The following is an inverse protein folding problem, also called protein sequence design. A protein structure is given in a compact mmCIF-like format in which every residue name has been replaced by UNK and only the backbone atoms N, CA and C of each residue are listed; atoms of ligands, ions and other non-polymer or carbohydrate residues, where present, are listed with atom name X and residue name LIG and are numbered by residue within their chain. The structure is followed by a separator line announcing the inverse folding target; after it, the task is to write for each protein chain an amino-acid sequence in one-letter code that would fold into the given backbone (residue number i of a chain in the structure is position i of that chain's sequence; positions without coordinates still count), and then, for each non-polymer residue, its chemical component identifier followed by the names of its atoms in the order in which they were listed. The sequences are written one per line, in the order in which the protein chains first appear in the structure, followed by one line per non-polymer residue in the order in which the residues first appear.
data_IF_041411293480
#
_entry.id   IF_041411293480
#
_cell.length_a   1.000
_cell.length_b   1.000
_cell.length_c   1.000
_cell.angle_alpha   90.00
_cell.angle_beta   90.00
_cell.angle_gamma   90.00
#
_symmetry.space_group_name_H-M   'P 1'
#
loop_
_entity.id
_entity.type
_entity.pdbx_description
1 polymer ?
#
# COMPACT_ATOMS: atom_id res chain seq x y z
N UNK A 1 7.87 -12.95 40.89
CA UNK A 1 8.88 -12.22 40.38
C UNK A 1 8.86 -11.89 38.34
N UNK A 2 7.73 -10.93 38.48
CA UNK A 2 7.69 -10.66 36.73
C UNK A 2 8.90 -10.35 36.08
N UNK A 3 9.09 -11.24 35.07
CA UNK A 3 10.03 -10.65 34.35
C UNK A 3 9.90 -9.63 33.80
N UNK A 4 10.83 -8.09 33.97
CA UNK A 4 10.73 -6.95 33.22
C UNK A 4 11.00 -7.62 31.41
N UNK A 5 9.71 -7.44 31.44
CA UNK A 5 9.65 -7.05 29.61
C UNK A 5 10.65 -6.36 28.87
N UNK A 6 11.50 -6.62 28.38
CA UNK A 6 12.90 -5.30 28.10
C UNK A 6 11.89 -5.07 26.80
N UNK A 7 11.36 -3.52 27.01
CA UNK A 7 10.88 -3.15 25.36
C UNK A 7 11.94 -2.36 24.45
N UNK A 8 11.64 -2.98 23.46
CA UNK A 8 12.71 -2.49 22.06
C UNK A 8 11.65 -1.20 21.70
N UNK A 9 12.75 -0.50 21.50
CA UNK A 9 12.26 0.79 20.63
C UNK A 9 12.57 0.52 19.23
N UNK A 10 11.63 1.07 18.48
CA UNK A 10 12.45 1.09 16.87
C UNK A 10 12.10 2.69 16.91
N UNK A 11 12.40 3.52 15.62
CA UNK A 11 12.10 4.41 14.88
C UNK A 11 10.78 3.97 13.88
N UNK A 12 11.60 3.09 12.97
CA UNK A 12 10.22 2.39 11.83
C UNK A 12 10.12 1.09 12.09
N UNK A 13 8.89 0.37 12.25
CA UNK A 13 8.98 -0.86 11.54
C UNK A 13 8.56 -1.22 10.60
N UNK A 14 9.89 -1.64 9.77
CA UNK A 14 9.41 -2.27 7.96
C UNK A 14 8.61 -3.29 8.15
N UNK A 15 6.87 -3.37 7.58
CA UNK A 15 6.83 -4.39 7.54
C UNK A 15 6.52 -5.03 6.45
N UNK A 16 6.71 -6.20 5.82
CA UNK A 16 7.05 -6.43 4.26
C UNK A 16 5.86 -7.50 4.67
N UNK A 17 4.72 -7.60 3.13
CA UNK A 17 4.06 -9.21 2.93
C UNK A 17 4.56 -9.13 1.59
N UNK A 18 4.84 -10.37 1.80
CA UNK A 18 5.78 -11.50 0.91
C UNK A 18 4.75 -12.75 0.28
N UNK A 19 5.48 -12.72 -0.71
CA UNK A 19 4.71 -14.35 -1.01
C UNK A 19 5.88 -15.65 -2.29
N UNK A 20 6.50 -14.53 -2.72
CA UNK A 20 7.77 -14.85 -4.13
C UNK A 20 9.25 -14.09 -3.83
N UNK A 21 9.44 -14.32 -4.35
CA UNK A 21 10.96 -13.73 -4.77
C UNK A 21 11.64 -13.82 -3.59
N UNK A 22 12.71 -14.99 -2.94
CA UNK A 22 13.41 -14.83 -1.21
C UNK A 22 14.79 -14.23 -1.82
N UNK A 23 14.85 -14.08 -2.84
CA UNK A 23 16.52 -13.39 -3.13
C UNK A 23 15.93 -11.69 -3.04
N UNK A 24 15.27 -11.04 -3.43
CA UNK A 24 14.63 -10.06 -3.94
C UNK A 24 14.50 -9.73 -2.12
N UNK A 25 13.75 -10.49 -1.45
CA UNK A 25 13.49 -9.84 -0.19
C UNK A 25 14.86 -10.12 0.66
N UNK A 26 15.47 -10.73 1.01
CA UNK A 26 16.60 -10.93 1.27
C UNK A 26 17.38 -9.55 1.24
N UNK A 27 17.38 -9.26 -0.39
CA UNK A 27 18.55 -7.82 -0.71
C UNK A 27 17.77 -6.89 -0.30
N UNK A 28 16.27 -6.62 -0.18
CA UNK A 28 15.46 -5.44 0.25
C UNK A 28 15.94 -5.48 2.39
N UNK A 29 15.49 -6.58 2.47
CA UNK A 29 15.87 -6.72 4.16
C UNK A 29 17.44 -6.23 4.42
N UNK A 30 18.37 -6.45 3.86
CA UNK A 30 19.72 -6.33 4.11
C UNK A 30 20.07 -4.52 3.91
N UNK A 31 19.19 -4.45 3.06
CA UNK A 31 19.50 -2.81 2.67
C UNK A 31 18.70 -2.18 3.69
N UNK A 32 17.79 -2.31 3.89
CA UNK A 32 17.06 -1.62 5.42
C UNK A 32 17.90 -2.04 6.92
N UNK A 33 18.00 -3.14 7.28
CA UNK A 33 19.40 -3.33 8.43
C UNK A 33 20.61 -2.83 8.04
N UNK A 34 21.23 -2.50 6.74
CA UNK A 34 22.62 -2.29 7.00
C UNK A 34 22.36 -0.81 7.24
N UNK A 35 20.87 -0.15 6.08
CA UNK A 35 20.33 1.70 6.03
C UNK A 35 20.48 2.16 7.94
N UNK A 36 19.77 1.07 8.66
CA UNK A 36 18.94 1.49 10.14
C UNK A 36 19.85 0.27 10.94
N UNK A 37 20.74 -0.26 11.41
CA UNK A 37 21.00 -1.47 12.47
C UNK A 37 19.79 -1.58 13.48
N UNK A 38 19.34 -0.84 13.77
CA UNK A 38 18.32 -0.40 15.26
C UNK A 38 17.07 -1.00 14.29
N UNK A 39 16.78 -0.85 13.20
CA UNK A 39 15.37 -1.14 12.12
C UNK A 39 14.53 -2.43 12.86
N UNK A 40 13.49 -2.73 12.79
CA UNK A 40 12.59 -3.98 13.04
C UNK A 40 11.87 -4.28 11.97
N UNK A 41 12.33 -5.12 11.29
CA UNK A 41 12.18 -5.83 10.02
C UNK A 41 10.88 -7.06 9.88
N UNK A 42 9.93 -7.14 10.31
CA UNK A 42 8.61 -7.84 10.24
C UNK A 42 7.88 -7.89 8.82
N UNK A 43 8.44 -9.28 8.59
CA UNK A 43 7.71 -10.24 7.49
C UNK A 43 6.73 -10.85 7.47
N UNK A 44 5.54 -10.73 7.11
CA UNK A 44 4.33 -11.43 7.03
C UNK A 44 4.52 -11.98 5.42
N UNK A 45 4.53 -13.78 5.19
CA UNK A 45 5.00 -14.29 4.26
C UNK A 45 3.80 -15.70 4.28
N UNK A 46 3.42 -15.55 2.73
CA UNK A 46 2.20 -16.28 2.36
C UNK A 46 2.65 -18.03 2.53
N UNK A 47 2.02 -18.62 3.12
CA UNK A 47 2.54 -20.30 3.65
C UNK A 47 2.44 -20.97 2.35
N UNK A 48 1.63 -20.54 1.27
CA UNK A 48 1.64 -20.95 0.27
C UNK A 48 2.82 -20.23 -1.04
N UNK A 49 3.66 -19.29 -0.63
CA UNK A 49 4.46 -18.71 -1.48
C UNK A 49 5.70 -19.71 -1.34
N UNK A 50 6.51 -18.77 -2.06
CA UNK A 50 8.08 -19.68 -2.45
C UNK A 50 9.05 -19.56 -0.68
N UNK A 51 9.79 -20.85 -0.87
CA UNK A 51 10.25 -20.91 0.23
C UNK A 51 11.40 -20.04 0.85
N UNK A 52 11.09 -19.20 2.40
CA UNK A 52 11.87 -17.86 2.78
C UNK A 52 13.29 -18.98 3.51
N UNK A 53 14.43 -18.47 2.96
CA UNK A 53 15.82 -18.66 4.34
C UNK A 53 15.43 -17.99 5.40
N UNK A 54 14.34 -18.55 6.36
CA UNK A 54 14.77 -17.65 7.84
C UNK A 54 15.81 -17.59 7.98
N UNK A 55 16.38 -18.40 8.53
CA UNK A 55 17.76 -17.99 9.23
C UNK A 55 19.07 -17.10 8.98
N UNK A 56 18.82 -16.87 7.95
CA UNK A 56 20.25 -15.86 6.84
C UNK A 56 18.93 -14.64 7.22
N UNK A 57 17.39 -14.68 6.62
CA UNK A 57 16.60 -13.81 6.76
C UNK A 57 17.00 -12.95 8.60
N UNK A 58 16.67 -13.86 9.49
CA UNK A 58 17.09 -13.58 11.14
C UNK A 58 18.46 -13.16 10.89
N UNK A 59 19.79 -13.36 10.42
CA UNK A 59 20.91 -12.97 10.63
C UNK A 59 21.65 -11.88 10.24
N UNK A 60 20.27 -11.22 9.59
CA UNK A 60 20.74 -9.67 9.28
C UNK A 60 20.72 -8.34 10.19
N UNK A 61 19.51 -8.99 10.81
CA UNK A 61 19.46 -7.77 12.55
C UNK A 61 18.23 -8.42 13.12
N UNK A 62 17.81 -7.50 13.55
CA UNK A 62 16.21 -7.16 13.93
C UNK A 62 14.97 -7.93 13.17
N UNK A 63 15.11 -9.02 12.85
CA UNK A 63 14.26 -9.19 11.72
C UNK A 63 13.54 -10.65 12.13
N UNK A 64 12.25 -10.30 12.26
CA UNK A 64 10.85 -11.56 12.24
C UNK A 64 10.17 -12.15 11.40
N UNK A 65 9.81 -13.51 11.10
CA UNK A 65 9.09 -13.69 10.15
C UNK A 65 7.58 -14.55 11.01
N UNK A 66 6.69 -13.96 9.78
CA UNK A 66 5.21 -14.33 10.76
C UNK A 66 4.66 -15.33 9.08
N UNK A 67 4.17 -16.27 9.48
CA UNK A 67 3.44 -16.73 8.37
C UNK A 67 2.04 -16.97 8.37
N UNK A 68 1.64 -16.39 7.28
CA UNK A 68 0.37 -16.47 7.07
C UNK A 68 -0.34 -16.82 5.92
N UNK A 69 -1.73 -17.15 5.38
CA UNK A 69 -2.20 -17.73 4.24
C UNK A 69 -2.23 -16.18 3.88
N UNK A 70 -2.15 -16.08 2.60
CA UNK A 70 -2.33 -15.03 1.51
C UNK A 70 -3.71 -15.25 0.52
N UNK A 71 -4.01 -14.47 0.20
CA UNK A 71 -5.03 -14.48 -0.89
C UNK A 71 -4.53 -13.23 -1.76
N UNK A 72 -5.97 -13.19 -3.23
CA UNK A 72 -5.48 -12.62 -4.09
C UNK A 72 -6.95 -11.02 -3.95
N UNK A 73 -6.42 -10.01 -3.62
CA UNK A 73 -7.48 -8.98 -3.69
C UNK A 73 -8.23 -9.70 -2.81
N UNK A 74 -8.49 -9.95 -1.48
CA UNK A 74 -9.24 -10.50 -0.65
C UNK A 74 -9.07 -9.73 0.60
N UNK A 75 -9.94 -10.32 1.74
CA UNK A 75 -9.26 -9.53 2.71
C UNK A 75 -8.05 -10.12 3.59
N UNK A 76 -7.51 -11.10 3.07
CA UNK A 76 -6.14 -11.87 3.67
C UNK A 76 -4.99 -10.84 4.33
N UNK A 77 -5.12 -9.72 3.01
CA UNK A 77 -4.17 -8.37 3.73
C UNK A 77 -4.27 -7.92 4.42
N UNK A 78 -5.31 -7.36 5.15
CA UNK A 78 -5.82 -6.96 6.59
C UNK A 78 -5.42 -8.06 7.69
N UNK A 79 -6.16 -9.15 7.11
CA UNK A 79 -5.95 -9.89 8.57
C UNK A 79 -4.29 -9.86 8.91
N UNK A 80 -3.51 -10.08 8.14
CA UNK A 80 -2.29 -10.21 7.64
C UNK A 80 -1.65 -8.93 8.59
N UNK A 81 -2.08 -7.95 7.90
CA UNK A 81 -1.76 -6.50 8.53
C UNK A 81 -2.06 -6.51 10.26
N UNK A 82 -3.33 -7.03 10.59
CA UNK A 82 -3.60 -6.48 11.94
C UNK A 82 -3.02 -7.56 12.71
N UNK A 83 -2.55 -9.22 12.51
CA UNK A 83 -1.75 -9.95 12.93
C UNK A 83 -0.71 -9.62 13.44
N UNK A 84 0.47 -8.37 12.78
CA UNK A 84 1.73 -8.24 11.97
C UNK A 84 1.37 -7.18 13.36
N UNK A 85 0.60 -5.88 13.33
CA UNK A 85 0.17 -4.93 14.18
C UNK A 85 -0.51 -5.72 16.16
N UNK A 86 -1.30 -6.59 15.90
CA UNK A 86 -1.04 -7.63 17.22
C UNK A 86 0.50 -8.38 18.22
N UNK A 87 1.29 -8.85 16.52
CA UNK A 87 2.59 -9.24 16.96
C UNK A 87 3.26 -7.97 17.76
N UNK A 88 3.38 -7.13 16.93
CA UNK A 88 4.49 -5.59 17.83
C UNK A 88 4.17 -5.39 19.06
N UNK A 89 2.39 -5.33 19.50
CA UNK A 89 1.81 -5.51 20.62
C UNK A 89 2.27 -6.36 21.93
N UNK A 90 1.95 -7.83 21.53
CA UNK A 90 2.54 -8.40 22.29
C UNK A 90 3.84 -8.89 22.46
N UNK A 91 4.49 -8.51 21.43
CA UNK A 91 6.40 -8.80 21.67
C UNK A 91 7.08 -7.33 22.35
N UNK A 92 6.06 -6.26 23.09
CA UNK A 92 6.45 -4.79 23.41
C UNK A 92 7.40 -4.01 22.43
N UNK A 93 6.83 -4.51 21.45
CA UNK A 93 7.96 -3.44 20.34
C UNK A 93 7.08 -1.94 20.30
N UNK A 94 7.47 -1.35 20.94
CA UNK A 94 7.51 0.29 20.82
C UNK A 94 8.04 1.10 19.73
N UNK A 95 7.21 1.95 18.82
CA UNK A 95 7.46 2.50 16.99
C UNK A 95 7.10 3.43 17.31
N UNK A 96 7.55 4.59 16.41
CA UNK A 96 7.17 5.67 16.12
C UNK A 96 6.17 5.74 14.80
N UNK A 97 6.57 4.85 13.54
CA UNK A 97 6.27 4.77 12.52
C UNK A 97 6.06 2.89 12.00
N UNK A 98 5.17 3.01 11.47
CA UNK A 98 4.99 1.06 10.59
C UNK A 98 5.04 1.85 9.20
N UNK A 99 5.63 1.69 8.39
CA UNK A 99 6.04 1.07 7.01
C UNK A 99 5.74 -0.21 6.05
N UNK A 100 4.50 0.19 5.68
CA UNK A 100 4.09 -0.93 4.88
C UNK A 100 4.41 -0.92 3.69
N UNK A 101 5.12 -2.29 3.28
CA UNK A 101 5.47 -2.70 2.11
C UNK A 101 5.21 -4.04 1.77
N UNK A 102 5.73 -4.29 0.34
CA UNK A 102 5.75 -5.90 -0.31
C UNK A 102 7.27 -6.39 -0.76
N UNK A 103 7.34 -7.30 -0.85
CA UNK A 103 9.00 -8.04 -1.46
C UNK A 103 9.34 -7.40 -2.67
N UNK A 104 8.15 -6.31 -3.31
CA UNK A 104 8.36 -5.64 -4.74
C UNK A 104 8.40 -4.14 -4.69
N UNK A 105 8.85 -4.02 -3.67
CA UNK A 105 8.79 -2.09 -3.60
C UNK A 105 10.59 -1.95 -2.67
N UNK A 106 11.50 -1.24 -3.66
CA UNK A 106 12.88 -0.59 -3.00
C UNK A 106 12.97 0.59 -3.06
N UNK A 107 13.92 1.05 -1.71
CA UNK A 107 14.02 2.26 -1.49
C UNK A 107 14.50 3.16 -2.20
N UNK A 108 14.61 4.61 -2.43
CA UNK A 108 15.03 5.19 -3.30
C UNK A 108 15.66 6.47 -2.83
N UNK A 109 15.67 6.04 -1.83
CA UNK A 109 16.77 7.30 -0.50
C UNK A 109 17.64 6.09 0.41
N UNK A 110 19.13 7.23 0.88
CA UNK A 110 19.01 5.97 2.21
C UNK A 110 18.00 5.78 3.43
N UNK A 111 18.20 5.01 3.89
CA UNK A 111 17.23 4.40 4.77
C UNK A 111 16.96 5.78 5.92
N UNK A 112 18.57 6.08 6.86
CA UNK A 112 18.28 7.12 7.41
C UNK A 112 17.76 8.61 7.39
N UNK A 113 17.80 9.06 6.12
CA UNK A 113 17.34 10.03 5.24
C UNK A 113 15.69 9.92 5.20
N UNK A 114 15.33 8.72 5.23
CA UNK A 114 13.95 8.68 5.43
C UNK A 114 13.36 8.70 6.60
N UNK A 115 14.29 8.24 7.51
CA UNK A 115 13.75 8.31 8.96
C UNK A 115 13.68 9.80 9.37
N UNK A 116 14.79 10.27 9.05
CA UNK A 116 15.12 11.51 9.32
C UNK A 116 13.78 12.64 8.77
N UNK A 117 13.23 12.44 7.46
CA UNK A 117 12.13 13.01 6.94
C UNK A 117 11.12 12.82 7.89
N UNK A 118 10.53 11.18 8.12
CA UNK A 118 9.51 10.57 9.24
C UNK A 118 9.58 11.90 10.66
N UNK A 119 11.13 11.61 10.97
CA UNK A 119 10.84 12.53 12.57
C UNK A 119 10.37 13.81 12.08
N UNK A 120 11.02 14.99 11.08
CA UNK A 120 10.87 16.26 10.84
C UNK A 120 9.18 16.69 10.51
N UNK A 121 8.53 15.63 9.89
CA UNK A 121 7.34 15.84 9.59
C UNK A 121 5.93 15.66 10.46
N UNK A 122 4.77 16.92 10.47
CA UNK A 122 3.86 17.06 11.01
C UNK A 122 2.40 16.01 10.92
N UNK A 123 3.25 15.48 9.76
CA UNK A 123 2.19 14.23 9.32
C UNK A 123 1.73 13.21 10.67
N UNK A 124 0.39 12.57 10.54
CA UNK A 124 0.55 11.77 10.51
C UNK A 124 0.22 10.35 10.31
N UNK A 125 0.54 10.29 8.78
CA UNK A 125 0.97 9.32 7.62
C UNK A 125 0.40 10.07 6.36
N UNK A 126 1.02 9.34 5.65
CA UNK A 126 1.27 9.17 4.25
C UNK A 126 0.67 7.89 3.69
N UNK A 127 -0.44 8.57 3.01
CA UNK A 127 -1.88 7.43 2.71
C UNK A 127 -2.26 8.31 1.41
N UNK A 128 -2.43 7.32 0.40
CA UNK A 128 -2.96 7.67 -1.08
C UNK A 128 -4.51 7.40 -0.60
N UNK A 129 -5.54 8.28 -0.81
CA UNK A 129 -7.02 8.37 -0.79
C UNK A 129 -7.50 9.19 -1.51
N UNK A 130 -8.71 8.76 -1.87
CA UNK A 130 -10.02 9.40 -2.85
C UNK A 130 -11.35 9.04 -2.28
N UNK A 131 -11.91 10.04 -2.22
CA UNK A 131 -13.34 9.57 -2.43
C UNK A 131 -13.80 9.01 -3.21
N UNK A 132 -14.65 7.43 -3.05
CA UNK A 132 -15.07 6.12 -4.05
C UNK A 132 -16.28 7.32 -5.39
N UNK A 133 -17.03 7.59 -4.02
CA UNK A 133 -18.56 8.05 -4.11
C UNK A 133 -18.57 9.76 -4.20
N UNK A 134 -17.44 10.82 -4.89
CA UNK A 134 -17.00 11.78 -4.34
C UNK A 134 -19.25 12.53 -4.22
N UNK A 135 -19.93 12.08 -5.12
CA UNK A 135 -21.42 12.62 -5.05
C UNK A 135 -21.94 12.27 -3.71
N UNK A 136 -21.41 11.36 -2.95
CA UNK A 136 -22.00 11.00 -1.51
C UNK A 136 -21.07 11.50 -0.44
N UNK A 137 -19.65 12.05 -0.03
CA UNK A 137 -19.23 13.23 0.43
C UNK A 137 -19.91 14.26 0.21
N UNK A 138 -19.79 14.85 1.42
CA UNK A 138 -20.40 16.47 1.45
C UNK A 138 -19.34 17.51 1.19
N UNK A 139 -19.44 18.46 0.32
CA UNK A 139 -18.52 19.14 -0.38
C UNK A 139 -16.96 20.03 0.53
N UNK A 140 -17.78 20.13 2.00
CA UNK A 140 -16.66 20.59 2.81
C UNK A 140 -15.92 19.57 3.82
N UNK A 141 -16.17 18.32 3.68
CA UNK A 141 -15.14 17.05 3.61
C UNK A 141 -14.36 17.05 2.85
N UNK A 142 -12.88 16.36 3.46
CA UNK A 142 -11.92 15.75 2.47
C UNK A 142 -12.15 14.97 1.49
N UNK A 143 -12.27 15.52 0.15
CA UNK A 143 -11.96 14.45 -0.77
C UNK A 143 -10.86 13.59 -1.21
N UNK A 144 -9.75 13.80 -0.61
CA UNK A 144 -8.38 13.12 -0.94
C UNK A 144 -7.70 14.09 -1.90
N UNK A 145 -6.83 12.88 -2.81
CA UNK A 145 -6.04 13.78 -3.79
C UNK A 145 -6.90 13.67 -4.89
N UNK A 146 -6.75 14.95 -6.04
CA UNK A 146 -7.34 15.18 -6.93
C UNK A 146 -6.89 14.36 -7.99
N UNK A 147 -7.61 13.83 -8.79
CA UNK A 147 -7.54 13.51 -10.24
C UNK A 147 -6.89 12.12 -10.07
N UNK A 148 -6.55 11.49 -9.12
CA UNK A 148 -6.37 10.03 -8.87
C UNK A 148 -7.47 8.97 -8.69
N UNK A 149 -7.49 8.69 -10.32
CA UNK A 149 -8.00 7.91 -10.79
C UNK A 149 -8.18 6.03 -9.99
N UNK A 150 -8.15 5.62 -9.51
CA UNK A 150 -8.21 4.25 -8.78
C UNK A 150 -8.26 3.05 -10.19
N UNK A 151 -7.93 2.91 -11.08
CA UNK A 151 -8.17 2.59 -11.99
C UNK A 151 -9.37 3.22 -13.31
N UNK A 152 -9.85 2.53 -14.12
CA UNK A 152 -10.92 2.82 -14.70
C UNK A 152 -12.05 3.27 -14.22
N UNK A 153 -12.76 4.05 -13.99
CA UNK A 153 -14.12 4.53 -12.97
C UNK A 153 -15.15 3.79 -12.75
N UNK A 154 -15.28 2.67 -13.76
CA UNK A 154 -15.93 1.32 -13.17
C UNK A 154 -15.58 0.57 -12.52
N UNK A 155 -14.39 0.46 -12.89
CA UNK A 155 -13.54 -0.86 -11.61
C UNK A 155 -14.20 -0.46 -9.96
N UNK A 156 -13.62 0.48 -9.57
CA UNK A 156 -13.54 0.86 -8.70
C UNK A 156 -14.67 1.20 -7.42
N UNK A 157 -15.78 1.76 -8.05
CA UNK A 157 -17.04 2.24 -7.11
C UNK A 157 -17.65 0.78 -7.62
N UNK A 158 -17.55 -0.18 -8.16
CA UNK A 158 -18.08 -1.53 -8.10
C UNK A 158 -17.64 -2.64 -6.83
N UNK A 159 -16.42 -2.22 -6.41
CA UNK A 159 -15.69 -3.29 -5.62
C UNK A 159 -16.60 -3.24 -4.47
N UNK A 160 -17.11 -1.77 -4.30
CA UNK A 160 -17.25 -1.64 -2.56
C UNK A 160 -18.92 -1.26 -2.66
N UNK A 161 -19.42 -1.28 -3.90
CA UNK A 161 -20.81 -0.87 -3.94
C UNK A 161 -21.86 -2.41 -4.04
N UNK A 162 -21.00 -3.54 -4.00
CA UNK A 162 -21.45 -4.91 -3.95
C UNK A 162 -20.89 -5.86 -3.14
N UNK A 163 -21.57 -6.64 -2.72
CA UNK A 163 -21.15 -8.06 -1.59
C UNK A 163 -20.76 -8.95 -2.41
N UNK A 164 -19.53 -9.53 -2.47
CA UNK A 164 -19.01 -10.62 -3.44
C UNK A 164 -18.36 -12.01 -2.71
N UNK A 165 -19.24 -13.07 -3.50
CA UNK A 165 -18.84 -14.46 -3.56
C UNK A 165 -18.08 -15.08 -3.76
N UNK A 166 -16.87 -15.31 -3.82
CA UNK A 166 -15.54 -16.06 -4.14
C UNK A 166 -15.89 -17.55 -4.57
N UNK A 167 -15.51 -17.31 -5.90
CA UNK A 167 -15.46 -19.16 -6.20
C UNK A 167 -14.33 -19.65 -6.09
N UNK A 168 -13.59 -19.31 -5.15
CA UNK A 168 -12.02 -19.75 -4.95
C UNK A 168 -11.05 -18.81 -5.70
N UNK A 169 -9.65 -19.36 -5.52
CA UNK A 169 -8.66 -18.60 -6.54
C UNK A 169 -9.02 -18.30 -7.56
N UNK A 170 -8.86 -17.35 -8.76
CA UNK A 170 -8.87 -17.30 -10.73
C UNK A 170 -8.45 -18.46 -10.90
N UNK A 171 -8.62 -18.56 -11.26
CA UNK A 171 -8.10 -20.48 -12.74
C UNK A 171 -8.56 -19.56 -14.16
N UNK A 172 -8.15 -20.29 -15.15
CA UNK A 172 -7.95 -20.09 -16.72
C UNK A 172 -9.56 -20.71 -16.37
N UNK A 173 -9.82 -21.69 -16.64
CA UNK A 173 -11.36 -22.13 -16.58
C UNK A 173 -11.97 -21.57 -15.48
N UNK A 174 -12.06 -21.09 -14.53
CA UNK A 174 -13.21 -20.42 -13.86
C UNK A 174 -13.67 -19.12 -14.47
N UNK A 175 -12.15 -18.11 -14.91
CA UNK A 175 -12.36 -17.19 -16.06
C UNK A 175 -13.00 -17.84 -17.39
N UNK A 176 -13.21 -18.62 -17.69
CA UNK A 176 -13.72 -19.22 -19.32
C UNK A 176 -14.95 -19.38 -19.07
N UNK A 177 -15.58 -19.85 -17.89
CA UNK A 177 -16.56 -20.55 -17.46
C UNK A 177 -17.39 -18.74 -16.64
N UNK A 178 -17.09 -18.35 -16.12
CA UNK A 178 -17.55 -16.26 -15.49
C UNK A 178 -17.78 -15.64 -17.07
N UNK A 179 -17.15 -16.05 -18.36
CA UNK A 179 -16.98 -15.04 -19.34
C UNK A 179 -18.10 -14.73 -19.99
N UNK A 180 -19.12 -15.67 -20.13
CA UNK A 180 -20.26 -15.74 -20.63
C UNK A 180 -20.84 -14.80 -19.86
N UNK A 181 -21.40 -14.51 -18.47
CA UNK A 181 -22.04 -14.06 -17.53
C UNK A 181 -21.41 -12.51 -17.28
N UNK A 182 -20.63 -12.41 -17.48
CA UNK A 182 -20.28 -10.73 -17.86
C UNK A 182 -21.40 -9.68 -18.17
N UNK A 183 -22.24 -10.31 -19.70
CA UNK A 183 -22.88 -9.43 -20.15
C UNK A 183 -24.01 -8.89 -19.12
N UNK A 184 -24.30 -10.16 -17.73
CA UNK A 184 -25.09 -9.54 -16.85
C UNK A 184 -24.79 -8.10 -16.34
N UNK A 185 -23.51 -7.84 -16.51
CA UNK A 185 -22.86 -6.38 -15.78
C UNK A 185 -23.29 -5.42 -16.63
N UNK A 186 -24.22 -5.70 -18.10
CA UNK A 186 -24.57 -4.73 -18.81
C UNK A 186 -25.75 -4.43 -18.92
N UNK A 187 -26.86 -5.61 -18.62
CA UNK A 187 -28.24 -5.28 -18.96
C UNK A 187 -28.96 -4.89 -17.58
N UNK A 188 -27.92 -5.08 -16.29
CA UNK A 188 -28.83 -5.04 -15.43
C UNK A 188 -27.88 -4.25 -13.92
N UNK A 189 -28.17 -3.81 -12.84
CA UNK A 189 -27.46 -3.16 -11.87
C UNK A 189 -27.31 -4.05 -10.52
N UNK A 190 -27.87 -5.13 -10.37
CA UNK A 190 -28.09 -6.00 -9.19
C UNK A 190 -26.93 -6.70 -8.79
N UNK A 191 -26.40 -7.57 -9.62
CA UNK A 191 -25.88 -8.29 -9.91
C UNK A 191 -24.42 -8.33 -10.76
N UNK A 192 -23.43 -8.15 -10.17
CA UNK A 192 -21.71 -8.26 -11.23
C UNK A 192 -21.40 -9.45 -10.69
N UNK A 193 -20.77 -9.54 -12.45
CA UNK A 193 -19.87 -10.84 -12.26
C UNK A 193 -18.58 -10.27 -12.26
N UNK A 194 -17.30 -10.20 -11.56
CA UNK A 194 -16.18 -9.92 -11.36
C UNK A 194 -15.25 -10.87 -12.09
N UNK A 195 -14.70 -11.11 -13.06
CA UNK A 195 -14.18 -12.30 -14.22
C UNK A 195 -12.33 -11.79 -13.21
N UNK A 196 -11.85 -11.09 -13.45
CA UNK A 196 -10.60 -11.09 -12.41
C UNK A 196 -10.47 -11.87 -11.19
N UNK A 197 -11.71 -11.97 -10.26
CA UNK A 197 -11.39 -11.94 -8.86
C UNK A 197 -12.14 -13.39 -8.91
N UNK A 198 -12.70 -13.77 -9.77
CA UNK A 198 -13.64 -15.24 -9.83
C UNK A 198 -14.87 -15.36 -8.97
N UNK A 199 -14.91 -13.64 -8.75
CA UNK A 199 -16.93 -13.77 -7.61
C UNK A 199 -18.04 -13.15 -8.97
N UNK A 200 -18.99 -13.01 -7.22
CA UNK A 200 -20.43 -13.19 -7.78
C UNK A 200 -20.90 -11.95 -6.99
N UNK A 201 -21.37 -10.69 -7.52
CA UNK A 201 -21.43 -9.86 -6.36
C UNK A 201 -22.93 -9.47 -6.41
N UNK A 202 -23.62 -8.92 -5.31
CA UNK A 202 -24.69 -8.79 -4.89
C UNK A 202 -24.72 -7.24 -4.62
N UNK A 203 -25.47 -6.55 -5.08
CA UNK A 203 -25.96 -5.04 -4.77
C UNK A 203 -26.29 -4.80 -3.38
N UNK A 204 -25.78 -4.30 -2.41
CA UNK A 204 -26.49 -4.09 -1.21
C UNK A 204 -27.07 -2.87 -0.71
N UNK A 205 -28.13 -2.44 -0.76
CA UNK A 205 -28.63 -1.21 -0.13
C UNK A 205 -28.33 -0.24 0.97
N UNK A 206 -28.47 -1.40 1.60
CA UNK A 206 -27.85 -0.84 3.62
C UNK A 206 -26.32 -1.09 3.74
N UNK A 207 -25.41 -0.92 3.23
CA UNK A 207 -23.74 -0.58 3.07
C UNK A 207 -23.30 0.00 4.69
N UNK A 208 -22.11 -0.12 5.11
CA UNK A 208 -21.46 0.66 6.12
C UNK A 208 -21.25 2.09 6.18
N UNK A 209 -21.62 2.52 4.54
CA UNK A 209 -20.93 3.38 4.19
C UNK A 209 -22.84 4.38 3.76
N UNK A 210 -22.61 5.75 4.75
CA UNK A 210 -23.36 6.10 4.46
C UNK A 210 -22.98 8.26 5.54
N UNK A 211 -24.05 8.79 5.64
CA UNK A 211 -23.63 10.32 6.57
C UNK A 211 -22.83 9.86 7.92
N UNK A 212 -21.44 10.21 8.05
CA UNK A 212 -20.21 10.26 8.62
C UNK A 212 -19.58 9.07 8.88
N UNK A 213 -19.39 7.98 8.09
CA UNK A 213 -18.88 7.43 7.18
C UNK A 213 -18.82 6.63 5.58
N UNK A 214 -17.98 7.39 5.30
CA UNK A 214 -17.79 7.55 3.69
C UNK A 214 -16.55 6.83 3.51
N UNK A 215 -16.77 6.06 2.25
CA UNK A 215 -15.98 5.33 1.27
C UNK A 215 -14.93 6.03 0.72
N UNK A 216 -13.76 5.61 1.20
CA UNK A 216 -12.38 6.57 0.50
C UNK A 216 -11.63 5.06 0.28
N UNK A 217 -10.91 4.93 -1.05
CA UNK A 217 -10.37 4.24 -1.66
C UNK A 217 -8.79 4.73 -1.76
N UNK A 218 -7.29 4.07 -2.31
CA UNK A 218 -6.36 4.59 -2.32
C UNK A 218 -5.32 3.45 -2.14
N UNK A 219 -4.20 3.17 -2.29
CA UNK A 219 -2.80 2.02 -2.40
C UNK A 219 -2.83 1.95 -0.51
N UNK A 220 -3.04 0.57 -0.66
CA UNK A 220 -2.53 -0.49 0.50
C UNK A 220 -1.32 0.15 1.50
N UNK A 221 -0.32 0.58 0.48
CA UNK A 221 1.10 0.80 1.16
C UNK A 221 0.90 1.76 1.35
N UNK A 222 1.60 1.94 2.63
CA UNK A 222 1.10 3.95 3.32
C UNK A 222 2.69 3.39 4.39
N UNK A 223 2.23 4.95 4.56
CA UNK A 223 3.29 5.12 5.93
C UNK A 223 2.52 5.60 7.29
N UNK A 224 2.32 5.07 8.32
CA UNK A 224 1.70 5.42 9.38
C UNK A 224 2.07 5.54 10.94
N UNK A 225 1.79 6.85 11.53
CA UNK A 225 2.21 6.99 12.61
C UNK A 225 1.71 5.72 13.63
N UNK A 226 2.25 5.20 14.87
CA UNK A 226 1.80 4.28 15.63
C UNK A 226 0.51 4.62 16.02
N UNK A 227 -0.03 5.94 16.70
CA UNK A 227 -1.43 6.32 17.17
C UNK A 227 -2.36 5.52 15.87
N UNK A 228 -2.35 6.36 14.48
CA UNK A 228 -2.53 5.81 13.51
C UNK A 228 -2.99 4.39 13.24
N UNK A 229 -1.70 3.36 13.11
CA UNK A 229 -1.85 2.23 13.04
C UNK A 229 -2.91 1.61 14.42
N UNK A 230 -2.69 1.89 15.38
CA UNK A 230 -3.39 2.08 16.40
C UNK A 230 -4.90 1.98 16.92
N UNK A 231 -4.96 2.87 16.02
CA UNK A 231 -6.78 3.50 15.71
C UNK A 231 -7.16 2.52 14.90
N UNK A 232 -6.74 2.30 13.58
CA UNK A 232 -7.36 1.40 12.74
C UNK A 232 -7.46 -0.10 13.30
N UNK A 233 -6.32 -0.49 13.90
CA UNK A 233 -6.57 -1.83 14.83
C UNK A 233 -8.13 -2.17 15.85
N UNK A 234 -7.54 -0.80 16.10
CA UNK A 234 -8.79 -0.54 17.51
C UNK A 234 -9.93 -0.67 16.98
N UNK A 235 -10.60 0.66 15.59
CA UNK A 235 -12.10 0.32 14.64
C UNK A 235 -12.13 -1.23 14.57
N UNK A 236 -11.27 -1.77 13.93
CA UNK A 236 -11.74 -3.00 13.39
C UNK A 236 -12.46 -4.06 14.23
N UNK A 237 -11.60 -3.89 15.67
CA UNK A 237 -11.82 -4.90 16.81
C UNK A 237 -13.14 -4.15 17.33
N UNK A 238 -13.94 -2.76 17.65
CA UNK A 238 -14.64 -2.57 18.06
C UNK A 238 -15.74 -2.51 16.98
N UNK A 239 -15.85 -2.74 16.06
CA UNK A 239 -16.84 -2.61 14.65
C UNK A 239 -16.86 -3.96 13.68
N UNK A 240 -17.03 -5.19 14.40
CA UNK A 240 -17.16 -6.34 13.78
C UNK A 240 -17.93 -6.88 12.94
N UNK A 241 -19.21 -5.44 12.81
CA UNK A 241 -19.70 -5.54 11.31
C UNK A 241 -19.69 -4.81 10.29
N UNK A 242 -18.84 -3.81 10.75
CA UNK A 242 -18.19 -2.84 9.42
C UNK A 242 -16.79 -4.03 9.01
N UNK A 243 -16.22 -4.52 9.62
CA UNK A 243 -14.92 -5.23 9.11
C UNK A 243 -15.62 -6.93 8.15
N UNK A 244 -17.03 -7.26 8.95
CA UNK A 244 -17.52 -8.08 8.31
C UNK A 244 -17.90 -7.95 6.59
N UNK A 245 -18.51 -6.53 6.65
CA UNK A 245 -18.85 -5.75 5.40
C UNK A 245 -17.97 -5.83 4.81
N UNK A 246 -16.46 -5.22 4.89
CA UNK A 246 -15.20 -5.43 4.11
C UNK A 246 -14.66 -6.47 3.48
N UNK A 247 -15.03 -7.54 4.58
CA UNK A 247 -14.60 -8.96 3.96
C UNK A 247 -15.18 -9.51 2.67
N UNK A 248 -16.67 -8.84 2.05
CA UNK A 248 -16.90 -9.37 1.10
C UNK A 248 -16.52 -8.06 0.00
N UNK A 249 -15.93 -7.31 0.10
CA UNK A 249 -15.38 -6.62 -0.91
C UNK A 249 -14.41 -6.76 -1.86
N UNK A 250 -13.86 -6.80 -2.96
CA UNK A 250 -12.84 -6.64 -3.93
C UNK A 250 -11.86 -5.80 -3.68
N UNK A 251 -10.47 -6.31 -3.24
CA UNK A 251 -9.58 -5.37 -2.93
C UNK A 251 -9.75 -4.47 -1.66
N UNK A 252 -10.50 -5.46 -0.72
CA UNK A 252 -10.76 -4.24 1.00
C UNK A 252 -9.64 -3.73 1.94
N UNK A 253 -8.45 -4.11 1.19
CA UNK A 253 -7.27 -3.46 1.61
C UNK A 253 -7.14 -2.47 1.28
N UNK A 254 -7.32 -1.72 0.15
CA UNK A 254 -7.30 -0.36 -1.02
C UNK A 254 -8.53 0.38 -0.77
N UNK A 255 -9.24 0.14 0.65
CA UNK A 255 -10.19 1.16 0.92
C UNK A 255 -10.76 1.27 2.51
N UNK A 256 -10.17 -0.01 3.34
CA UNK A 256 -10.56 0.09 5.20
C UNK A 256 -9.44 0.74 5.72
N UNK A 257 -8.13 0.90 5.89
CA UNK A 257 -7.53 1.95 6.52
C UNK A 257 -7.86 3.50 5.78
N UNK A 258 -8.00 3.93 4.58
CA UNK A 258 -8.13 4.97 4.44
C UNK A 258 -9.45 5.44 4.82
N UNK A 259 -10.71 4.56 4.69
CA UNK A 259 -11.95 5.10 5.40
C UNK A 259 -12.31 5.50 6.62
N UNK A 260 -11.44 4.17 7.87
CA UNK A 260 -11.50 4.60 9.24
C UNK A 260 -10.76 5.42 9.31
N UNK A 261 -9.62 5.92 9.02
CA UNK A 261 -8.62 7.26 9.18
C UNK A 261 -8.97 8.45 8.33
N UNK A 262 -10.02 8.26 7.48
CA UNK A 262 -10.38 9.81 6.81
C UNK A 262 -11.43 10.60 7.49
N UNK A 263 -13.00 9.19 7.66
CA UNK A 263 -13.37 9.73 8.56
C UNK A 263 -13.73 9.65 10.21
N UNK A 264 -12.59 9.74 10.29
CA UNK A 264 -11.95 9.96 11.99
C UNK A 264 -12.03 11.32 11.93
N UNK A 265 -11.18 12.29 11.21
CA UNK A 265 -10.95 13.51 11.59
C UNK A 265 -9.80 13.70 12.56
N UNK A 266 -8.89 12.45 12.80
CA UNK A 266 -8.52 12.91 14.05
C UNK A 266 -6.44 12.68 13.36
N UNK A 267 -6.08 12.34 12.17
CA UNK A 267 -5.01 12.53 11.99
C UNK A 267 -4.84 13.66 10.84
N UNK A 268 -3.51 14.76 10.76
CA UNK A 268 -2.87 14.78 9.46
C UNK A 268 -2.38 14.38 8.53
N UNK A 269 -3.26 13.36 7.46
CA UNK A 269 -2.69 13.33 6.39
C UNK A 269 -2.54 13.38 5.22
N UNK A 270 -1.21 13.64 4.65
CA UNK A 270 -0.67 13.77 3.52
C UNK A 270 -1.07 12.71 2.51
N UNK A 271 -1.98 12.51 1.03
CA UNK A 271 -2.03 12.40 0.03
C UNK A 271 -0.90 12.10 -0.73
N UNK A 272 0.32 12.52 -0.34
CA UNK A 272 1.50 11.96 -1.14
C UNK A 272 1.91 11.16 -0.68
N UNK A 273 1.91 9.72 -0.90
CA UNK A 273 2.33 8.03 0.26
C UNK A 273 3.78 8.10 0.27
N UNK A 274 4.64 9.16 -0.58
CA UNK A 274 5.96 8.84 -0.98
C UNK A 274 6.46 7.59 -1.82
N UNK A 275 5.52 7.06 -3.21
CA UNK A 275 6.29 5.89 -3.65
C UNK A 275 6.23 6.28 -4.95
N UNK A 276 7.04 5.69 -5.54
CA UNK A 276 7.06 5.66 -7.10
C UNK A 276 6.32 4.63 -8.14
N UNK A 277 5.63 4.91 -8.12
CA UNK A 277 4.71 3.71 -9.64
C UNK A 277 4.62 4.80 -10.85
N UNK A 278 4.71 3.93 -11.37
CA UNK A 278 4.26 3.81 -12.78
C UNK A 278 3.04 3.01 -13.27
N UNK A 279 2.30 4.04 -13.96
CA UNK A 279 0.95 3.08 -14.26
C UNK A 279 0.64 3.45 -15.58
N UNK A 280 1.56 3.82 -16.64
CA UNK A 280 2.04 4.28 -17.95
C UNK A 280 1.38 2.71 -18.66
N UNK A 281 0.89 2.73 -19.66
CA UNK A 281 0.44 1.43 -20.50
C UNK A 281 0.40 0.59 -19.74
N UNK A 282 -0.19 0.57 -18.49
CA UNK A 282 -0.95 -0.46 -17.93
C UNK A 282 -2.68 -0.52 -18.21
N UNK A 283 -3.04 -1.78 -18.58
CA UNK A 283 -4.58 -1.63 -19.04
C UNK A 283 -5.30 -3.15 -17.83
N UNK A 284 -4.43 -2.95 -17.04
CA UNK A 284 -4.67 -4.36 -15.85
C UNK A 284 -4.08 -3.20 -14.03
N UNK A 285 -5.13 -3.97 -12.97
CA UNK A 285 -4.62 -3.66 -11.95
C UNK A 285 -3.38 -3.96 -11.65
N UNK A 286 -2.90 -4.38 -12.17
CA UNK A 286 -0.99 -4.21 -11.64
C UNK A 286 0.21 -2.81 -12.07
N UNK A 287 0.65 -2.13 -11.88
CA UNK A 287 1.55 -1.15 -12.36
C UNK A 287 3.11 -1.48 -13.08
N UNK A 288 3.18 -0.90 -14.05
CA UNK A 288 4.59 -1.42 -14.92
C UNK A 288 5.79 -1.83 -14.00
N UNK A 289 6.17 -2.92 -13.96
CA UNK A 289 7.41 -3.29 -13.61
C UNK A 289 9.10 -2.47 -14.36
N UNK A 290 9.47 -1.50 -13.27
CA UNK A 290 10.26 -0.50 -13.38
C UNK A 290 11.45 -1.41 -14.01
N UNK A 291 12.39 -0.63 -14.65
CA UNK A 291 13.34 -0.81 -15.66
C UNK A 291 14.36 -0.16 -15.45
N UNK A 292 16.05 -0.06 -16.32
CA UNK A 292 16.50 0.68 -16.40
C UNK A 292 16.80 2.32 -17.25
N UNK A 293 15.21 2.15 -17.58
CA UNK A 293 15.00 3.32 -18.40
C UNK A 293 14.77 4.12 -17.40
N UNK A 294 13.99 3.76 -16.35
CA UNK A 294 13.61 4.82 -15.29
C UNK A 294 14.10 5.07 -14.47
N UNK A 295 15.50 4.73 -14.56
CA UNK A 295 16.76 5.44 -13.57
C UNK A 295 16.59 6.51 -13.31
N UNK A 296 16.32 7.74 -14.65
CA UNK A 296 16.65 9.30 -14.91
C UNK A 296 15.23 9.40 -13.67
N UNK A 297 14.03 8.93 -13.97
CA UNK A 297 12.58 9.47 -13.12
C UNK A 297 12.91 9.18 -11.66
N UNK A 298 13.33 7.94 -11.85
CA UNK A 298 13.76 7.50 -10.19
C UNK A 298 14.82 8.35 -9.23
N UNK A 299 15.82 9.00 -10.24
CA UNK A 299 16.65 9.58 -9.35
C UNK A 299 16.14 11.13 -9.21
N UNK A 300 15.25 11.75 -9.90
CA UNK A 300 14.74 12.89 -9.99
C UNK A 300 13.43 12.92 -8.60
N UNK A 301 13.31 11.34 -8.68
CA UNK A 301 11.96 11.99 -7.71
C UNK A 301 12.08 12.18 -5.79
N UNK A 302 11.45 12.47 -5.51
CA UNK A 302 10.95 12.91 -4.13
C UNK A 302 10.88 11.81 -3.21
N UNK A 303 10.00 10.53 -3.67
CA UNK A 303 9.67 9.22 -3.28
C UNK A 303 10.48 8.73 -1.95
N UNK A 304 10.01 7.78 -1.34
CA UNK A 304 10.82 7.56 -0.24
C UNK A 304 11.48 5.75 -1.27
N UNK A 305 10.08 5.17 -1.79
CA UNK A 305 10.53 4.13 -2.50
C UNK A 305 9.51 4.13 -3.68
N UNK A 306 10.18 2.81 -4.38
CA UNK A 306 9.79 2.60 -5.78
C UNK A 306 8.81 1.24 -5.93
N UNK A 307 8.22 0.99 -6.66
CA UNK A 307 7.13 -0.08 -7.17
C UNK A 307 6.74 -0.07 -8.43
N UNK A 308 6.87 -1.08 -8.92
CA UNK A 308 7.18 -2.21 -9.15
C UNK A 308 8.50 -2.96 -10.03
N UNK A 309 9.33 -3.57 -8.74
CA UNK A 309 10.39 -3.70 -9.15
C UNK A 309 10.52 -5.27 -9.13
N UNK A 310 11.98 -6.16 -10.11
CA UNK A 310 11.54 -7.28 -10.42
C UNK A 310 13.07 -7.93 -10.20
N UNK A 311 13.80 -7.93 -9.58
CA UNK A 311 14.93 -8.38 -9.66
C UNK A 311 15.47 -9.33 -10.69
N UNK A 312 14.77 -10.31 -11.08
CA UNK A 312 15.11 -11.18 -12.10
C UNK A 312 14.50 -10.49 -13.82
N UNK A 313 14.38 -9.31 -13.62
CA UNK A 313 13.84 -8.51 -15.01
C UNK A 313 14.79 -7.38 -14.75
N UNK A 314 15.48 -6.60 -14.01
CA UNK A 314 16.38 -5.68 -13.79
C UNK A 314 17.61 -5.44 -12.56
N UNK A 315 18.06 -6.72 -12.81
CA UNK A 315 19.28 -6.68 -11.43
C UNK A 315 20.33 -5.35 -11.45
N UNK A 316 20.74 -5.15 -12.83
CA UNK A 316 20.81 -3.33 -12.71
C UNK A 316 20.58 -2.65 -12.57
N UNK A 317 19.32 -2.33 -12.38
CA UNK A 317 18.21 -1.22 -11.74
C UNK A 317 19.15 -1.44 -10.21
N UNK A 318 18.98 -2.98 -9.69
CA UNK A 318 19.06 -2.70 -8.10
C UNK A 318 20.29 -2.37 -7.70
N UNK A 319 20.99 -2.45 -8.67
CA UNK A 319 22.79 -2.06 -8.72
C UNK A 319 22.79 -0.75 -8.25
N UNK A 320 22.18 0.11 -9.32
CA UNK A 320 22.12 1.52 -9.34
C UNK A 320 21.80 2.11 -7.89
N UNK A 321 20.41 1.49 -7.53
CA UNK A 321 19.53 1.99 -6.91
C UNK A 321 20.22 1.55 -4.89
N UNK A 322 21.21 0.49 -4.98
CA UNK A 322 21.89 0.39 -4.06
C UNK A 322 23.03 1.09 -3.72
N UNK A 323 23.44 1.28 -4.84
CA UNK A 323 24.74 2.72 -4.69
C UNK A 323 24.55 3.81 -4.22
N UNK A 324 23.17 4.03 -4.44
CA UNK A 324 22.11 5.81 -4.26
C UNK A 324 21.70 5.50 -2.63
N UNK A 325 21.60 4.41 -2.21
CA UNK A 325 21.04 4.33 -0.86
C UNK A 325 22.00 4.24 0.47
N UNK A 326 23.02 3.64 -0.47
CA UNK A 326 24.21 3.52 0.74
C UNK A 326 25.17 4.74 0.84
N UNK A 327 24.88 5.99 -0.26
CA UNK A 327 25.80 6.67 0.01
C UNK A 327 25.60 7.81 1.13
N UNK A 328 26.62 7.53 2.28
CA UNK A 328 26.61 8.50 3.43
C UNK A 328 25.98 9.71 2.90
N UNK A 329 25.33 10.70 3.51
CA UNK A 329 24.50 11.95 3.51
C UNK A 329 25.84 12.67 3.22
N UNK A 330 26.65 13.35 2.63
CA UNK A 330 27.38 14.34 2.24
C UNK A 330 27.03 15.63 2.86
N UNK A 331 27.72 15.39 4.18
CA UNK A 331 27.34 16.87 5.24
C UNK A 331 27.10 18.32 4.14
N UNK A 332 26.53 18.59 4.06
CA UNK A 332 25.89 20.47 3.61
C UNK A 332 26.87 21.02 4.13
N UNK A 333 27.99 21.02 3.99
CA UNK A 333 28.77 22.28 4.08
C UNK A 333 27.97 23.26 3.38
N UNK A 334 28.04 24.47 4.55
CA UNK A 334 26.99 25.66 4.07
C UNK A 334 27.43 26.35 3.04
N UNK A 335 25.90 26.41 1.95
CA UNK A 335 26.00 27.40 0.84
C UNK A 335 24.53 27.59 0.68
N UNK A 336 23.88 28.99 1.81
CA UNK A 336 22.15 29.21 1.19
C UNK A 336 22.29 29.49 -0.34
N UNK A 337 21.22 28.80 -1.19
CA UNK A 337 21.21 29.39 -2.08
C UNK A 337 20.12 30.71 -1.67
N UNK A 338 20.08 32.07 -2.03
CA UNK A 338 19.83 33.39 -2.50
C UNK A 338 18.80 32.88 -3.59
N UNK A 339 17.31 32.46 -3.83
CA UNK A 339 16.77 32.83 -4.95
C UNK A 339 15.85 32.31 -5.31
N UNK A 340 14.74 33.08 -5.13
CA UNK A 340 13.18 33.25 -4.98
C UNK A 340 12.62 31.96 -5.84
N UNK A 341 11.86 30.76 -6.04
CA UNK A 341 11.32 30.05 -7.08
C UNK A 341 10.04 29.36 -6.53
N UNK A 342 9.43 29.96 -7.36
CA UNK A 342 7.74 29.38 -7.23
C UNK A 342 7.68 28.42 -7.54
N UNK A 343 6.54 27.67 -7.16
CA UNK A 343 6.74 26.31 -6.87
C UNK A 343 5.94 25.98 -8.73
N UNK A 344 6.77 25.21 -9.24
CA UNK A 344 6.34 24.56 -10.62
C UNK A 344 5.38 23.66 -9.89
N UNK A 345 4.43 23.36 -10.86
CA UNK A 345 2.81 22.78 -10.60
C UNK A 345 3.69 21.17 -11.54
N UNK A 346 3.22 19.98 -10.49
CA UNK A 346 3.24 18.53 -11.12
C UNK A 346 2.20 18.62 -12.78
N UNK A 347 2.46 18.67 -13.44
CA UNK A 347 2.83 18.18 -14.61
C UNK A 347 1.74 17.04 -15.10
N UNK A 348 0.45 17.24 -15.04
CA UNK A 348 -0.49 16.51 -15.47
C UNK A 348 -0.65 16.04 -16.60
N UNK A 349 0.46 15.10 -17.62
CA UNK A 349 -0.05 14.81 -18.83
C UNK A 349 -1.64 14.46 -19.09
N UNK A 350 -2.37 15.05 -19.59
CA UNK A 350 -3.91 15.02 -20.12
C UNK A 350 -3.32 14.95 -21.29
N UNK A 351 -4.02 13.58 -21.96
CA UNK A 351 -4.41 13.16 -23.10
C UNK A 351 -5.63 14.09 -24.15
N UNK A 352 -5.08 14.55 -25.43
CA UNK A 352 -5.99 15.08 -26.00
C UNK A 352 -6.87 14.74 -26.25
N UNK A 353 -8.64 15.17 -26.22
CA UNK A 353 -9.86 14.82 -26.60
C UNK A 353 -9.49 15.18 -28.79
N UNK A 354 -9.11 14.17 -29.43
CA UNK A 354 -9.03 14.35 -30.64
C UNK A 354 -10.95 14.47 -31.02
N UNK A 355 -11.57 15.48 -31.12
CA UNK A 355 -12.79 15.89 -31.83
C UNK A 355 -12.35 15.85 -33.38
N UNK A 356 -12.75 14.87 -34.28
CA UNK A 356 -13.13 14.87 -35.69
C UNK A 356 -14.27 14.02 -36.38
N UNK A 357 -14.89 14.59 -36.25
CA UNK A 357 -16.23 14.13 -37.42
C UNK A 357 -15.78 13.76 -38.83
N UNK A 358 -16.23 12.42 -39.45
CA UNK A 358 -16.64 12.23 -40.98
C UNK A 358 -16.79 11.29 -41.01
#
# INVERSE_FOLDING_TARGET
MAARITRTRANVVYFLQTHARPAQITRLVKVITEGNPDAVVLISHDVAGQALDVPSLQALGNVHVLFHRGGYGDFSHLDRYFAAVDWLDENAIDYNWLENLSGQDYPLRPIAEIEASLDATTFDGFLLYSAVFPERVPPEADHGADGYQLAPPFDVAMRYDYQFWRLGRPTLAKLRMLRPFMLLNLVQPWIRVSNSYAALGVRYRRGVFGPGFYCYGGSFFCTLRAGAVRYVRDYAKANPETLAYFRRFLAPEEAFIQSVLVNSGRFNLSTDYKRYIDWTGCTHTHPRTLGIEDVPALLASDAYWARKLDLGKGAELFDILDQRVRRTPRSRGGEAPTGDSRPVGAASRTQPTGDERS
#
